data_IF_242709286090
#
_entry.id   IF_242709286090
#
_cell.length_a   1.000
_cell.length_b   1.000
_cell.length_c   1.000
_cell.angle_alpha   90.00
_cell.angle_beta   90.00
_cell.angle_gamma   90.00
#
_symmetry.space_group_name_H-M   'P 1'
#
loop_
_entity.id
_entity.type
_entity.pdbx_description
1 polymer ?
#
# COMPACT_ATOMS: atom_id res chain seq x y z
N UNK A 1 -9.00 -28.72 17.01
CA UNK A 1 -9.52 -27.74 17.85
C UNK A 1 -9.30 -26.48 16.97
N UNK A 2 -9.90 -25.61 16.79
CA UNK A 2 -9.32 -24.64 16.08
C UNK A 2 -8.84 -23.12 16.98
N UNK A 3 -7.91 -22.81 16.63
CA UNK A 3 -7.25 -21.51 17.33
C UNK A 3 -7.36 -20.39 16.99
N UNK A 4 -8.19 -19.69 17.63
CA UNK A 4 -8.68 -18.33 17.06
C UNK A 4 -7.52 -17.49 17.26
N UNK A 5 -6.74 -17.48 15.96
CA UNK A 5 -5.51 -17.30 16.05
C UNK A 5 -5.81 -15.43 14.99
N UNK A 6 -5.16 -14.42 15.41
CA UNK A 6 -5.79 -13.35 14.75
C UNK A 6 -4.02 -13.14 14.09
N UNK A 7 -3.96 -13.47 12.89
CA UNK A 7 -2.65 -13.56 11.65
C UNK A 7 -3.37 -12.79 10.91
N UNK A 8 -2.39 -11.68 9.96
CA UNK A 8 -2.19 -11.21 8.89
C UNK A 8 -2.74 -12.04 7.93
N UNK A 9 -3.76 -11.44 6.98
CA UNK A 9 -3.41 -12.00 5.51
C UNK A 9 -2.37 -11.33 4.47
N UNK A 10 -1.13 -12.16 3.88
CA UNK A 10 -0.40 -11.78 3.62
C UNK A 10 -0.33 -11.58 2.35
N UNK A 11 -1.72 -11.85 1.30
CA UNK A 11 -1.93 -11.86 0.31
C UNK A 11 -2.71 -10.74 -0.04
N UNK A 12 -3.84 -10.11 1.51
CA UNK A 12 -4.42 -9.01 1.10
C UNK A 12 -3.36 -7.80 1.41
N UNK A 13 -2.39 -7.99 2.49
CA UNK A 13 -1.48 -6.66 2.56
C UNK A 13 -0.71 -6.61 1.30
N UNK A 14 -0.46 -7.64 0.70
CA UNK A 14 0.69 -7.63 -0.52
C UNK A 14 -0.12 -6.65 -1.89
N UNK A 15 -1.43 -7.38 -1.82
CA UNK A 15 -2.41 -6.51 -2.78
C UNK A 15 -2.89 -5.10 -2.36
N UNK A 16 -2.49 -4.36 -1.20
CA UNK A 16 -3.00 -3.28 -0.75
C UNK A 16 -1.82 -2.40 -0.78
N UNK A 17 -0.68 -3.05 -0.69
CA UNK A 17 0.81 -2.13 -1.03
C UNK A 17 1.12 -2.12 -2.80
N UNK A 18 0.86 -2.93 -2.98
CA UNK A 18 0.87 -2.55 -4.42
C UNK A 18 -0.44 -1.51 -5.02
N UNK A 19 -1.57 -1.54 -5.17
CA UNK A 19 -2.48 -0.54 -5.11
C UNK A 19 -1.76 0.91 -4.36
N UNK A 20 -1.11 0.78 -3.28
CA UNK A 20 -0.81 2.34 -2.69
C UNK A 20 0.53 2.20 -3.37
N UNK A 21 1.26 1.65 -4.10
CA UNK A 21 2.35 1.98 -5.19
C UNK A 21 1.93 2.52 -5.96
N UNK A 22 0.75 2.59 -6.87
CA UNK A 22 0.77 3.30 -7.96
C UNK A 22 0.38 5.08 -7.60
N UNK A 23 -0.02 5.28 -6.44
CA UNK A 23 -0.21 6.36 -6.08
C UNK A 23 1.36 7.16 -6.22
N UNK A 24 1.21 8.08 -6.62
CA UNK A 24 2.81 9.07 -6.96
C UNK A 24 3.66 8.04 -7.72
N UNK A 25 3.49 7.12 -8.09
CA UNK A 25 4.42 6.69 -8.88
C UNK A 25 5.12 7.53 -9.88
N UNK A 26 6.52 6.72 -10.21
CA UNK A 26 7.27 7.53 -10.79
C UNK A 26 7.50 6.76 -12.55
N UNK A 27 7.85 7.28 -13.04
CA UNK A 27 8.09 6.57 -14.30
C UNK A 27 8.61 5.87 -14.88
N UNK A 28 10.18 5.32 -14.04
CA UNK A 28 10.99 3.99 -14.28
C UNK A 28 11.15 3.55 -12.76
N UNK A 29 11.02 4.31 -11.23
CA UNK A 29 11.29 3.66 -10.13
C UNK A 29 11.17 4.81 -8.99
N UNK A 30 10.55 3.47 -8.20
CA UNK A 30 9.87 4.64 -7.00
C UNK A 30 8.59 5.42 -6.47
N UNK A 31 8.56 6.18 -5.98
CA UNK A 31 7.42 6.90 -5.48
C UNK A 31 7.68 8.52 -5.08
N UNK A 32 7.32 9.36 -6.02
CA UNK A 32 6.89 10.84 -5.37
C UNK A 32 5.64 11.16 -4.66
N UNK A 33 5.87 10.85 -3.53
CA UNK A 33 4.50 11.47 -2.66
C UNK A 33 4.56 12.57 -1.80
N UNK A 34 5.19 13.40 -2.08
CA UNK A 34 5.30 14.53 -0.97
C UNK A 34 4.19 15.07 -0.01
N UNK A 35 4.83 15.52 1.61
CA UNK A 35 3.54 15.50 2.24
C UNK A 35 2.44 16.86 2.09
N UNK A 36 1.55 16.38 2.22
CA UNK A 36 0.80 17.29 1.92
C UNK A 36 0.24 17.80 0.40
N UNK A 37 0.72 16.82 -0.53
CA UNK A 37 0.14 17.11 -2.28
C UNK A 37 -0.70 16.25 -2.46
N UNK A 38 -1.67 16.76 -3.32
CA UNK A 38 -3.05 15.75 -4.13
C UNK A 38 -2.48 14.51 -3.58
N UNK A 39 -1.63 14.19 -4.40
CA UNK A 39 -1.00 12.05 -4.22
C UNK A 39 -1.06 11.98 -2.97
N UNK A 40 -0.93 12.74 -1.62
CA UNK A 40 -0.25 12.54 -0.40
C UNK A 40 -1.88 12.30 0.19
N UNK A 41 -2.71 12.91 -0.21
CA UNK A 41 -4.12 12.81 0.02
C UNK A 41 -4.63 11.60 -0.30
N UNK A 42 -4.27 11.25 -1.45
CA UNK A 42 -5.00 10.09 -2.28
C UNK A 42 -4.73 8.81 -1.24
N UNK A 43 -3.45 8.45 -0.61
CA UNK A 43 -3.42 7.26 0.21
C UNK A 43 -4.11 6.77 1.14
#
# INVERSE_FOLDING_TARGET
MHKNALEVDGRRLWETLEASGEIGKLRDTGLRRLPLSDTDKEM
#
